data_IF_446008178395
#
_entry.id   IF_446008178395
#
_cell.length_a   1.000
_cell.length_b   1.000
_cell.length_c   1.000
_cell.angle_alpha   90.00
_cell.angle_beta   90.00
_cell.angle_gamma   90.00
#
_symmetry.space_group_name_H-M   'P 1'
#
loop_
_entity.id
_entity.type
_entity.pdbx_description
1 polymer ?
#
# COMPACT_ATOMS: atom_id res chain seq x y z
N UNK A 1 4.05 -20.52 -22.90
CA UNK A 1 3.33 -20.26 -21.32
C UNK A 1 4.09 -19.28 -20.36
N UNK A 2 3.68 -18.38 -19.70
CA UNK A 2 4.58 -17.25 -19.40
C UNK A 2 4.38 -17.69 -17.79
N UNK A 3 5.52 -18.18 -17.02
CA UNK A 3 5.20 -18.59 -15.91
C UNK A 3 4.80 -17.48 -15.27
N UNK A 4 3.61 -16.90 -14.22
CA UNK A 4 2.94 -16.21 -13.41
C UNK A 4 4.20 -16.43 -12.43
N UNK A 5 5.04 -15.08 -12.13
CA UNK A 5 5.59 -15.48 -10.61
C UNK A 5 4.79 -15.11 -10.04
N UNK A 6 4.99 -15.66 -8.90
CA UNK A 6 3.57 -15.92 -8.17
C UNK A 6 3.84 -14.54 -6.93
N UNK A 7 2.82 -13.39 -6.99
CA UNK A 7 3.25 -12.41 -6.88
C UNK A 7 3.01 -12.67 -5.56
N UNK A 8 3.47 -11.98 -4.48
CA UNK A 8 3.31 -12.00 -3.14
C UNK A 8 2.18 -11.19 -2.96
N UNK A 9 1.39 -11.78 -1.51
CA UNK A 9 0.29 -11.29 -1.23
C UNK A 9 0.11 -10.87 0.39
N UNK A 10 -0.10 -9.69 0.54
CA UNK A 10 -0.50 -9.60 2.01
C UNK A 10 -2.22 -9.55 2.76
N UNK A 11 -2.24 -10.07 3.38
CA UNK A 11 -3.33 -10.40 4.34
C UNK A 11 -3.65 -9.48 5.03
N UNK A 12 -4.33 -7.92 4.85
CA UNK A 12 -4.95 -7.14 5.97
C UNK A 12 -6.58 -6.99 6.54
N UNK A 13 -6.86 -7.95 7.57
CA UNK A 13 -8.16 -7.90 8.15
C UNK A 13 -9.01 -8.79 7.45
N UNK A 14 -8.95 -9.59 6.47
CA UNK A 14 -9.30 -10.70 5.19
C UNK A 14 -9.51 -10.25 4.01
N UNK A 15 -8.57 -8.76 3.80
CA UNK A 15 -8.50 -7.84 2.38
C UNK A 15 -7.04 -8.32 2.10
N UNK A 16 -7.76 -9.23 0.62
CA UNK A 16 -6.41 -9.74 0.07
C UNK A 16 -5.21 -8.31 -0.49
N UNK A 17 -3.87 -7.72 -0.07
CA UNK A 17 -3.45 -6.55 -1.17
C UNK A 17 -2.56 -7.74 -2.21
N UNK A 18 -2.34 -7.54 -3.20
CA UNK A 18 -1.26 -7.74 -4.19
C UNK A 18 -0.12 -6.85 -3.95
N UNK A 19 1.17 -7.60 -4.16
CA UNK A 19 2.72 -6.71 -3.10
C UNK A 19 2.65 -7.33 -1.86
N UNK A 20 3.59 -6.96 -1.18
CA UNK A 20 4.14 -5.55 -1.70
C UNK A 20 5.33 -5.16 -2.17
N UNK A 21 5.54 -4.71 -3.33
CA UNK A 21 6.72 -4.47 -3.97
C UNK A 21 7.73 -3.09 -3.58
N UNK A 22 8.73 -3.10 -4.32
CA UNK A 22 9.53 -1.74 -3.45
C UNK A 22 9.20 -0.22 -3.90
N UNK A 23 8.73 0.38 -3.32
CA UNK A 23 7.82 1.83 -3.51
C UNK A 23 9.03 2.65 -4.42
N UNK A 24 10.60 2.67 -4.71
CA UNK A 24 11.16 3.23 -5.55
C UNK A 24 11.36 2.52 -6.71
N UNK A 25 10.90 1.26 -6.90
CA UNK A 25 10.48 0.64 -8.51
C UNK A 25 9.17 0.98 -8.85
N UNK A 26 8.48 1.67 -7.75
CA UNK A 26 7.05 1.89 -8.57
C UNK A 26 6.87 3.00 -9.48
N UNK A 27 6.26 2.28 -10.83
CA UNK A 27 6.03 3.35 -12.12
C UNK A 27 4.41 3.52 -12.03
N UNK A 28 3.32 3.36 -11.47
CA UNK A 28 1.84 3.57 -11.70
C UNK A 28 1.66 2.22 -11.25
N UNK A 29 -0.20 2.30 -11.88
CA UNK A 29 -1.20 0.72 -11.76
C UNK A 29 -2.11 1.38 -12.46
N UNK A 30 -2.95 0.12 -13.28
CA UNK A 30 -4.00 0.36 -14.15
C UNK A 30 -4.95 -0.05 -13.06
N UNK A 31 -4.95 0.01 -11.84
CA UNK A 31 -6.08 -0.54 -10.91
C UNK A 31 -6.79 1.20 -10.80
N UNK A 32 -7.99 0.77 -12.04
CA UNK A 32 -9.21 2.39 -11.60
C UNK A 32 -9.57 2.18 -10.09
N UNK A 33 -10.10 1.36 -9.42
CA UNK A 33 -10.89 1.10 -8.33
C UNK A 33 -10.30 0.14 -7.10
N UNK A 34 -10.00 0.79 -5.84
CA UNK A 34 -8.70 0.07 -5.29
C UNK A 34 -8.62 0.57 -4.30
N UNK A 35 -7.72 -0.31 -3.17
CA UNK A 35 -7.18 0.72 -2.16
C UNK A 35 -6.00 0.35 -2.17
N UNK A 36 -4.58 1.53 -1.97
CA UNK A 36 -3.38 0.89 -1.92
C UNK A 36 -2.67 1.10 -0.06
N UNK A 37 -1.91 0.67 0.09
CA UNK A 37 -0.89 0.74 1.48
C UNK A 37 0.07 0.71 0.98
N UNK A 38 0.30 1.65 2.24
CA UNK A 38 2.36 2.21 1.96
C UNK A 38 2.68 1.00 3.13
N UNK A 39 3.61 0.28 3.16
CA UNK A 39 4.58 -0.76 3.74
C UNK A 39 6.10 -0.50 4.23
N UNK A 40 6.38 -1.30 5.61
CA UNK A 40 7.63 -0.98 5.58
C UNK A 40 7.90 -2.88 5.85
N UNK A 41 9.56 -3.16 6.00
CA UNK A 41 9.62 -4.32 6.81
C UNK A 41 9.51 -3.88 8.12
N UNK A 42 9.51 -4.57 9.31
CA UNK A 42 9.79 -4.29 10.32
C UNK A 42 11.33 -4.92 10.97
N UNK A 43 11.37 -5.55 10.10
CA UNK A 43 13.12 -7.05 10.64
C UNK A 43 13.09 -7.08 9.53
N UNK A 44 13.95 -6.43 8.39
CA UNK A 44 14.56 -6.89 7.42
C UNK A 44 15.59 -7.45 7.12
N UNK A 45 16.50 -7.74 8.12
CA UNK A 45 16.99 -8.76 8.56
C UNK A 45 16.85 -10.20 8.62
N UNK A 46 15.59 -10.59 8.45
CA UNK A 46 14.55 -12.00 8.90
C UNK A 46 14.11 -12.30 7.21
N UNK A 47 14.28 -13.41 7.42
CA UNK A 47 13.96 -14.80 6.24
C UNK A 47 12.60 -14.46 5.80
N UNK A 48 11.75 -14.23 6.34
CA UNK A 48 10.22 -13.98 6.77
C UNK A 48 9.62 -12.79 6.49
N UNK A 49 9.56 -12.10 5.84
CA UNK A 49 8.84 -10.82 5.18
C UNK A 49 7.40 -10.36 6.51
N UNK A 50 8.00 -9.30 7.48
CA UNK A 50 7.36 -9.38 8.06
C UNK A 50 6.90 -7.65 8.01
N UNK A 51 5.74 -7.48 7.15
CA UNK A 51 5.50 -6.05 6.79
C UNK A 51 4.53 -5.33 8.17
N UNK A 52 4.84 -3.83 7.98
CA UNK A 52 4.04 -3.18 8.85
C UNK A 52 3.50 -2.13 8.01
N UNK A 53 1.92 -1.81 8.83
CA UNK A 53 1.62 -0.67 7.42
C UNK A 53 1.71 0.41 8.25
N UNK A 54 2.11 1.37 7.15
CA UNK A 54 2.51 2.87 7.31
C UNK A 54 0.64 3.77 7.01
N UNK A 55 0.54 3.74 5.81
CA UNK A 55 -0.51 4.33 5.25
C UNK A 55 -1.39 3.44 4.52
N UNK A 56 -2.94 3.67 4.27
CA UNK A 56 -3.83 3.48 3.67
C UNK A 56 -4.93 4.36 3.21
N UNK A 57 -5.01 4.45 1.78
CA UNK A 57 -5.74 5.05 0.93
C UNK A 57 -6.44 4.55 -0.28
N UNK A 58 -7.25 5.60 -1.07
CA UNK A 58 -8.41 4.63 -2.16
C UNK A 58 -6.67 5.64 -3.27
N UNK A 59 -6.85 4.28 -4.55
CA UNK A 59 -6.05 4.66 -5.48
C UNK A 59 -6.45 5.60 -6.28
N UNK A 60 -7.45 6.64 -6.00
CA UNK A 60 -7.36 7.77 -6.65
C UNK A 60 -6.46 8.65 -6.42
N UNK A 61 -5.39 8.73 -5.20
CA UNK A 61 -4.86 9.73 -4.84
C UNK A 61 -3.54 9.39 -5.71
N UNK A 62 -3.44 8.15 -6.10
CA UNK A 62 -2.08 7.62 -7.25
C UNK A 62 -2.73 7.96 -8.69
N UNK A 63 -4.05 8.01 -9.40
CA UNK A 63 -4.34 8.44 -10.05
C UNK A 63 -4.48 9.58 -10.93
N UNK A 64 -4.81 10.48 -9.90
CA UNK A 64 -4.72 11.85 -9.83
C UNK A 64 -3.51 12.45 -9.87
N UNK A 65 -2.39 11.81 -9.67
CA UNK A 65 -1.08 12.48 -9.20
C UNK A 65 -0.23 11.91 -10.01
N UNK A 66 0.39 12.47 -11.20
CA UNK A 66 1.40 11.52 -11.81
C UNK A 66 2.79 11.98 -11.82
N UNK A 67 3.09 12.47 -10.47
CA UNK A 67 4.36 12.44 -9.58
C UNK A 67 4.25 11.57 -8.19
N UNK A 68 3.11 10.98 -8.16
CA UNK A 68 3.69 9.58 -7.41
C UNK A 68 4.65 8.77 -7.57
N UNK A 69 5.28 8.74 -6.74
CA UNK A 69 5.14 8.65 -4.71
C UNK A 69 5.63 9.99 -4.41
N UNK A 70 6.51 10.73 -4.84
CA UNK A 70 7.70 11.69 -4.48
C UNK A 70 6.83 12.98 -4.57
N UNK A 71 5.49 13.39 -5.17
CA UNK A 71 4.99 14.69 -4.76
C UNK A 71 4.10 14.09 -3.59
N UNK A 72 3.84 13.09 -3.42
CA UNK A 72 2.56 12.91 -2.29
C UNK A 72 2.98 13.92 -0.88
N UNK A 73 1.78 14.33 -0.49
CA UNK A 73 2.21 15.35 0.84
C UNK A 73 2.55 14.23 2.13
N UNK A 74 2.09 13.13 2.15
CA UNK A 74 3.08 12.35 3.07
C UNK A 74 4.30 11.32 3.12
N UNK A 75 4.77 11.63 1.85
CA UNK A 75 6.01 10.68 1.27
C UNK A 75 7.90 10.66 2.51
N UNK A 76 7.39 12.32 2.84
CA UNK A 76 8.47 12.46 4.50
C UNK A 76 7.93 11.50 5.25
N UNK A 77 6.63 11.82 5.50
CA UNK A 77 6.59 11.14 6.79
C UNK A 77 6.65 9.72 6.38
N UNK A 78 6.30 9.34 5.40
CA UNK A 78 6.46 7.65 5.19
C UNK A 78 7.87 7.07 5.50
N UNK A 79 8.84 8.09 4.92
CA UNK A 79 10.73 8.01 4.75
C UNK A 79 10.32 8.11 6.70
N UNK A 80 10.47 8.81 7.21
CA UNK A 80 11.19 8.96 8.13
C UNK A 80 10.47 7.35 9.20
N UNK A 81 9.13 6.93 9.18
CA UNK A 81 8.40 5.95 9.97
C UNK A 81 9.07 4.73 9.41
N UNK A 82 9.52 4.79 8.08
CA UNK A 82 10.22 3.48 7.62
C UNK A 82 11.47 3.12 7.86
N UNK A 83 11.94 4.56 8.46
CA UNK A 83 13.67 4.98 8.58
C UNK A 83 14.80 5.08 7.62
N UNK A 84 13.62 4.99 6.26
CA UNK A 84 14.27 4.75 5.33
C UNK A 84 13.56 4.81 3.80
N UNK A 85 13.54 5.55 2.58
CA UNK A 85 13.02 5.75 1.60
C UNK A 85 13.00 3.94 1.23
N UNK A 86 14.42 3.34 1.19
CA UNK A 86 14.49 2.06 0.62
C UNK A 86 13.51 1.22 1.11
N UNK A 87 13.23 1.19 2.49
CA UNK A 87 12.34 0.95 2.95
C UNK A 87 10.91 0.73 2.82
N UNK A 88 10.28 1.32 2.13
CA UNK A 88 8.86 1.63 1.30
C UNK A 88 8.63 0.64 0.81
N UNK A 89 7.43 0.31 0.84
CA UNK A 89 6.44 -0.95 -0.27
C UNK A 89 5.27 -0.41 -0.61
N UNK A 90 4.95 -0.85 -1.56
CA UNK A 90 3.28 -0.10 -2.02
C UNK A 90 2.44 -1.61 -2.14
N UNK A 91 1.42 -1.80 -2.05
CA UNK A 91 0.37 -3.15 -2.42
C UNK A 91 -0.36 -2.40 -2.28
N UNK A 92 -1.90 -2.98 -3.41
CA UNK A 92 -2.96 -2.89 -3.85
C UNK A 92 -4.17 -4.47 -3.45
N UNK A 93 -5.12 -3.49 -3.33
CA UNK A 93 -6.51 -4.40 -2.78
C UNK A 93 -7.21 -3.40 -3.61
N UNK A 94 -7.38 -4.72 -5.19
CA UNK A 94 -8.49 -4.04 -6.25
C UNK A 94 -9.69 -4.34 -5.55
N UNK A 95 -11.23 -3.41 -5.79
CA UNK A 95 -11.95 -3.42 -5.32
C UNK A 95 -13.29 -3.03 -6.78
N UNK A 96 -13.04 -3.88 -7.77
CA UNK A 96 -13.47 -3.76 -8.96
C UNK A 96 -15.38 -3.88 -8.52
N UNK A 97 -16.13 -2.77 -9.04
CA UNK A 97 -17.78 -2.69 -8.90
C UNK A 97 -18.06 -2.64 -7.19
N UNK A 98 -17.59 -1.99 -6.67
CA UNK A 98 -17.57 -1.56 -5.33
C UNK A 98 -17.73 -0.06 -5.19
N UNK A 99 -18.84 0.16 -4.69
CA UNK A 99 -19.08 1.71 -4.52
C UNK A 99 -18.26 2.40 -4.25
N UNK A 100 -18.01 3.58 -4.05
CA UNK A 100 -17.24 4.84 -3.31
C UNK A 100 -17.40 4.20 -2.01
N UNK A 101 -18.40 5.03 -1.40
CA UNK A 101 -19.06 4.50 0.03
C UNK A 101 -18.33 3.63 1.17
N UNK A 102 -18.95 1.87 0.07
CA UNK A 102 -18.12 0.41 0.99
C UNK A 102 -17.01 0.44 1.00
N UNK A 103 -16.18 1.18 -0.15
CA UNK A 103 -14.91 1.14 -0.08
C UNK A 103 -14.07 2.07 0.68
N UNK A 104 -14.71 3.52 1.14
CA UNK A 104 -14.18 4.44 2.48
C UNK A 104 -14.78 3.52 3.78
N UNK A 105 -15.69 2.45 3.80
CA UNK A 105 -15.85 1.41 5.27
C UNK A 105 -14.33 0.91 5.11
N UNK A 106 -14.27 0.38 4.15
CA UNK A 106 -12.78 -0.57 4.09
C UNK A 106 -11.93 0.09 4.50
N UNK A 107 -11.48 1.39 4.21
CA UNK A 107 -10.29 2.26 4.03
C UNK A 107 -10.39 2.07 6.14
N UNK A 108 -11.48 3.14 6.26
CA UNK A 108 -11.66 2.95 7.96
C UNK A 108 -11.16 2.39 9.04
N UNK A 109 -12.15 1.14 8.38
CA UNK A 109 -11.70 0.12 9.57
C UNK A 109 -10.57 -0.60 8.92
N UNK A 110 -10.10 -0.51 8.26
CA UNK A 110 -8.27 -0.83 8.06
C UNK A 110 -7.32 -0.09 8.92
N UNK A 111 -7.94 1.11 9.13
CA UNK A 111 -6.73 2.32 9.68
C UNK A 111 -7.69 2.51 11.42
N UNK A 112 -8.12 2.16 11.51
CA UNK A 112 -9.28 1.62 12.52
C UNK A 112 -8.06 0.52 13.52
N UNK A 113 -8.33 -0.71 12.49
CA UNK A 113 -7.63 -1.83 12.85
C UNK A 113 -5.81 -2.10 12.74
N UNK A 114 -5.78 -1.48 12.39
CA UNK A 114 -4.13 -1.32 12.22
C UNK A 114 -3.24 0.25 12.50
N UNK A 115 -3.56 1.28 12.89
CA UNK A 115 -3.45 2.37 13.26
C UNK A 115 -2.23 3.22 12.82
N UNK A 116 -2.29 2.85 11.25
CA UNK A 116 -1.12 3.65 10.32
C UNK A 116 -0.46 4.96 11.23
N UNK A 117 0.44 5.08 11.13
CA UNK A 117 1.20 6.26 11.79
C UNK A 117 1.08 7.26 10.87
N UNK A 118 1.00 7.23 9.84
CA UNK A 118 1.16 7.93 8.74
C UNK A 118 -0.32 8.09 8.06
N UNK A 119 -1.77 7.60 8.85
CA UNK A 119 -3.08 7.83 8.48
C UNK A 119 -3.68 8.90 9.90
N UNK A 120 -2.50 9.24 10.67
CA UNK A 120 -3.50 10.61 11.55
C UNK A 120 -3.10 11.59 11.01
#
# INVERSE_FOLDING_TARGET
>A
MKGGKDQMSLLLAGYQFKGPEPLADFKGTDIENGIYGIFFLKNPEKQKANYGVLYIANVDEINSDKSFPFSHKKYQEWAEAAKSESNLYIGFCPTPGLVPEKRQLIIKHLIYRYNPACNK
#
